data_IF_184515298161
#
_entry.id   IF_184515298161
#
_cell.length_a   1.000
_cell.length_b   1.000
_cell.length_c   1.000
_cell.angle_alpha   90.00
_cell.angle_beta   90.00
_cell.angle_gamma   90.00
#
_symmetry.space_group_name_H-M   'P 1'
#
loop_
_entity.id
_entity.type
_entity.pdbx_description
1 polymer ?
#
# COMPACT_ATOMS: atom_id res chain seq x y z
N UNK A 1 -54.22 -1.95 -24.46
CA UNK A 1 -53.07 -2.04 -24.36
C UNK A 1 -52.25 -0.20 -24.04
N UNK A 2 -52.26 -0.14 -23.34
CA UNK A 2 -51.94 1.10 -22.69
C UNK A 2 -51.27 1.16 -21.48
N UNK A 3 -52.11 0.28 -20.31
CA UNK A 3 -51.29 0.46 -18.80
C UNK A 3 -50.02 -0.33 -18.60
N UNK A 4 -49.48 -1.45 -19.87
CA UNK A 4 -48.41 -2.11 -19.59
C UNK A 4 -47.44 -1.32 -19.44
N UNK A 5 -47.13 -0.49 -20.18
CA UNK A 5 -45.88 0.47 -20.71
C UNK A 5 -45.73 1.22 -19.63
N UNK A 6 -46.47 1.92 -18.84
CA UNK A 6 -46.41 3.05 -17.68
C UNK A 6 -45.79 2.27 -16.41
N UNK A 7 -45.96 1.24 -16.37
CA UNK A 7 -45.45 0.25 -15.07
C UNK A 7 -43.81 0.06 -15.56
N UNK A 8 -43.52 -0.48 -16.62
CA UNK A 8 -41.83 -0.37 -16.94
C UNK A 8 -41.26 0.64 -17.14
N UNK A 9 -41.66 1.73 -17.55
CA UNK A 9 -40.96 2.94 -16.99
C UNK A 9 -40.74 3.49 -16.03
N UNK A 10 -41.48 3.05 -14.94
CA UNK A 10 -40.96 3.30 -13.18
C UNK A 10 -40.38 2.10 -12.60
N UNK A 11 -40.07 0.96 -13.41
CA UNK A 11 -38.97 0.02 -12.42
C UNK A 11 -37.38 0.49 -13.38
N UNK A 12 -37.72 0.92 -14.69
CA UNK A 12 -36.66 1.75 -15.43
C UNK A 12 -35.69 2.73 -14.47
N UNK A 13 -36.59 3.51 -13.53
CA UNK A 13 -35.93 4.84 -12.99
C UNK A 13 -35.66 4.83 -11.72
N UNK A 14 -35.72 3.26 -11.16
CA UNK A 14 -34.86 2.90 -9.69
C UNK A 14 -33.60 2.16 -9.88
N UNK A 15 -32.82 1.88 -10.43
CA UNK A 15 -31.80 1.52 -11.02
C UNK A 15 -30.80 2.76 -11.45
N UNK A 16 -30.57 3.91 -10.67
CA UNK A 16 -30.33 4.72 -10.56
C UNK A 16 -29.12 5.82 -9.33
N UNK A 17 -29.25 4.65 -8.33
CA UNK A 17 -28.48 5.25 -7.20
C UNK A 17 -28.22 4.26 -6.01
N UNK A 18 -26.97 3.87 -6.95
CA UNK A 18 -26.35 2.75 -5.62
C UNK A 18 -24.88 2.76 -6.12
N UNK A 19 -24.36 3.23 -6.21
CA UNK A 19 -22.62 2.81 -6.68
C UNK A 19 -21.99 4.33 -7.35
N UNK A 20 -22.34 5.39 -7.21
CA UNK A 20 -21.30 6.49 -7.67
C UNK A 20 -19.91 5.87 -7.10
N UNK A 21 -19.36 4.81 -7.07
CA UNK A 21 -17.77 5.04 -6.91
C UNK A 21 -17.45 5.98 -8.03
N UNK A 22 -17.42 7.04 -6.79
CA UNK A 22 -16.04 8.24 -7.97
C UNK A 22 -15.30 7.35 -7.66
N UNK A 23 -14.54 6.57 -8.28
CA UNK A 23 -13.34 6.77 -8.45
C UNK A 23 -12.85 7.55 -9.15
N UNK A 24 -12.04 8.65 -8.29
CA UNK A 24 -11.17 10.01 -8.63
C UNK A 24 -10.40 9.29 -9.36
N UNK A 25 -10.57 8.77 -10.56
CA UNK A 25 -9.45 8.86 -11.42
C UNK A 25 -8.57 10.28 -11.55
N UNK A 26 -7.31 9.74 -10.67
CA UNK A 26 -6.50 10.53 -10.37
C UNK A 26 -6.51 10.82 -11.92
N UNK A 27 -6.05 11.83 -12.62
CA UNK A 27 -6.16 12.05 -13.82
C UNK A 27 -4.31 11.86 -14.24
N UNK A 28 -3.80 11.38 -15.02
CA UNK A 28 -1.98 11.24 -15.27
C UNK A 28 -2.15 12.92 -15.92
N UNK A 29 -1.10 14.22 -15.31
CA UNK A 29 -0.77 15.26 -15.98
C UNK A 29 0.88 15.15 -16.89
N UNK A 30 0.53 16.36 -17.85
CA UNK A 30 2.10 15.87 -18.03
C UNK A 30 2.87 16.92 -17.32
N UNK A 31 4.41 16.38 -17.72
CA UNK A 31 5.28 16.78 -16.76
C UNK A 31 5.94 17.92 -17.74
N UNK A 32 6.68 19.53 -17.24
CA UNK A 32 7.24 20.24 -17.81
C UNK A 32 8.42 19.59 -17.66
N UNK A 33 9.40 19.18 -18.92
CA UNK A 33 10.67 18.76 -18.47
C UNK A 33 11.79 19.34 -19.82
N UNK A 34 13.33 19.42 -18.98
CA UNK A 34 13.97 19.74 -20.37
C UNK A 34 15.40 19.07 -19.49
N UNK A 35 16.26 19.04 -20.58
CA UNK A 35 17.69 18.03 -20.86
C UNK A 35 18.31 19.47 -20.41
N UNK A 36 19.22 18.73 -19.19
CA UNK A 36 20.87 19.33 -18.73
C UNK A 36 21.67 18.41 -19.21
N UNK A 37 22.87 19.15 -19.29
CA UNK A 37 24.14 18.27 -19.99
C UNK A 37 25.23 18.46 -18.85
N UNK A 38 25.00 17.17 -18.15
CA UNK A 38 25.87 17.21 -16.82
C UNK A 38 27.63 17.11 -16.87
N UNK A 39 27.69 16.08 -18.09
CA UNK A 39 29.56 16.11 -18.91
C UNK A 39 29.39 16.38 -20.32
N UNK A 40 30.62 16.86 -20.58
CA UNK A 40 30.54 16.83 -21.86
C UNK A 40 32.17 16.87 -22.18
N UNK A 41 32.92 15.59 -23.38
CA UNK A 41 34.11 15.34 -23.37
C UNK A 41 34.44 15.14 -25.13
N UNK A 42 36.00 14.83 -25.67
CA UNK A 42 35.70 14.51 -27.22
C UNK A 42 34.76 13.10 -27.36
N UNK A 43 34.70 12.10 -26.27
CA UNK A 43 33.15 11.12 -26.62
C UNK A 43 32.59 11.17 -27.00
N UNK A 44 31.59 11.90 -25.70
CA UNK A 44 30.41 12.55 -25.62
C UNK A 44 29.87 13.38 -25.16
N UNK A 45 28.78 13.68 -25.07
CA UNK A 45 27.71 14.64 -24.19
C UNK A 45 26.86 12.88 -22.60
N UNK A 46 26.64 13.63 -22.28
CA UNK A 46 25.79 12.93 -21.04
C UNK A 46 25.27 14.09 -20.54
N UNK A 47 23.63 13.60 -20.48
CA UNK A 47 22.76 14.38 -20.30
C UNK A 47 21.51 13.81 -19.57
N UNK A 48 20.77 15.15 -18.47
CA UNK A 48 19.62 14.28 -17.45
C UNK A 48 18.48 14.95 -17.75
N UNK A 49 17.42 14.43 -18.21
CA UNK A 49 16.44 15.38 -18.35
C UNK A 49 16.02 15.59 -17.24
N UNK A 50 15.06 16.61 -16.74
CA UNK A 50 14.58 16.63 -15.19
C UNK A 50 13.27 17.27 -15.96
N UNK A 51 12.33 17.28 -14.78
CA UNK A 51 10.70 18.05 -14.87
C UNK A 51 10.62 18.82 -13.60
N UNK A 52 9.97 19.46 -13.60
CA UNK A 52 9.29 20.59 -12.73
C UNK A 52 8.75 19.25 -11.51
N UNK A 53 8.45 19.22 -10.39
CA UNK A 53 8.57 18.17 -9.18
C UNK A 53 6.79 18.21 -9.38
N UNK A 54 6.26 17.17 -9.93
CA UNK A 54 4.65 17.15 -9.80
C UNK A 54 3.77 17.57 -8.93
N UNK A 55 4.33 17.11 -7.73
CA UNK A 55 3.38 17.64 -6.42
C UNK A 55 3.50 18.96 -5.71
N UNK A 56 4.82 19.48 -6.03
CA UNK A 56 5.25 20.80 -5.23
C UNK A 56 6.26 21.49 -6.14
N UNK A 57 5.97 22.67 -6.97
CA UNK A 57 6.92 23.66 -8.29
C UNK A 57 8.08 24.34 -7.29
N UNK A 58 7.69 24.39 -5.48
CA UNK A 58 8.98 24.62 -4.97
C UNK A 58 9.86 23.45 -4.51
N UNK A 59 9.66 22.36 -4.52
CA UNK A 59 10.58 21.06 -4.58
C UNK A 59 11.91 20.81 -5.48
N UNK A 60 12.73 20.30 -5.28
CA UNK A 60 13.96 20.17 -6.21
C UNK A 60 13.51 19.39 -7.37
N UNK A 61 13.35 19.52 -8.68
CA UNK A 61 12.98 19.03 -9.59
C UNK A 61 13.61 17.45 -9.94
N UNK A 62 12.70 16.20 -10.57
CA UNK A 62 12.32 15.25 -10.69
C UNK A 62 13.24 14.98 -11.63
N UNK A 63 14.55 13.88 -11.50
CA UNK A 63 14.75 13.28 -12.81
C UNK A 63 14.67 11.99 -12.92
N UNK A 64 14.00 11.93 -14.43
CA UNK A 64 13.25 11.26 -14.94
C UNK A 64 13.96 10.40 -16.21
N UNK A 65 15.02 11.21 -16.66
CA UNK A 65 15.92 10.19 -17.59
C UNK A 65 17.24 10.88 -17.39
N UNK A 66 18.33 9.69 -17.83
CA UNK A 66 19.82 9.98 -18.14
C UNK A 66 19.93 9.50 -19.20
N UNK A 67 20.87 10.12 -20.53
CA UNK A 67 21.29 9.79 -21.94
C UNK A 67 22.61 10.19 -21.95
N UNK A 68 23.00 9.33 -23.13
CA UNK A 68 24.58 9.67 -23.60
C UNK A 68 24.30 9.72 -25.03
N UNK A 69 25.09 10.34 -25.69
CA UNK A 69 25.15 10.55 -27.04
C UNK A 69 26.68 10.69 -27.11
N UNK A 70 27.03 9.73 -28.00
CA UNK A 70 27.94 9.70 -28.71
C UNK A 70 28.44 9.78 -30.41
N UNK A 71 28.18 10.73 -30.76
CA UNK A 71 28.37 11.77 -32.16
C UNK A 71 28.99 11.14 -33.28
N UNK A 72 30.00 10.72 -32.69
CA UNK A 72 31.49 10.15 -33.65
C UNK A 72 30.45 8.74 -33.98
N UNK A 73 30.20 7.95 -33.45
CA UNK A 73 29.51 6.98 -33.33
C UNK A 73 28.05 7.00 -33.66
N UNK A 74 27.20 7.84 -33.87
CA UNK A 74 25.81 7.76 -33.77
C UNK A 74 25.06 7.45 -33.02
N UNK A 75 25.83 7.25 -32.21
CA UNK A 75 25.19 6.32 -30.86
C UNK A 75 24.38 7.17 -29.69
N UNK A 76 22.94 6.65 -29.55
CA UNK A 76 22.50 7.29 -28.56
C UNK A 76 21.63 6.53 -27.54
N UNK A 77 22.36 6.26 -26.44
CA UNK A 77 21.51 5.71 -25.27
C UNK A 77 21.00 6.39 -24.26
N UNK A 78 19.31 6.07 -23.75
CA UNK A 78 18.92 6.89 -22.96
C UNK A 78 18.51 6.19 -22.11
N UNK A 79 18.38 5.96 -20.45
CA UNK A 79 17.76 5.07 -19.30
C UNK A 79 16.60 5.87 -19.02
N UNK A 80 15.59 5.23 -18.98
CA UNK A 80 14.21 5.83 -18.24
C UNK A 80 14.59 5.23 -17.16
N UNK A 81 13.88 6.73 -15.62
CA UNK A 81 13.42 6.38 -15.01
C UNK A 81 11.95 6.27 -13.97
N UNK A 82 11.25 6.01 -14.89
CA UNK A 82 9.61 5.18 -15.16
C UNK A 82 9.50 4.44 -14.28
N UNK A 83 8.23 4.27 -13.60
CA UNK A 83 7.46 3.75 -12.93
C UNK A 83 6.96 4.28 -11.24
N UNK A 84 6.67 3.58 -10.61
CA UNK A 84 6.49 4.37 -9.08
C UNK A 84 7.83 4.78 -8.35
N UNK A 85 7.79 6.16 -7.85
CA UNK A 85 8.62 6.78 -7.05
C UNK A 85 7.85 7.22 -5.60
N UNK A 86 8.32 6.52 -4.72
CA UNK A 86 8.33 6.66 -3.25
C UNK A 86 8.35 8.12 -3.00
N UNK A 87 9.25 8.70 -3.10
CA UNK A 87 9.54 9.90 -2.28
C UNK A 87 8.38 10.93 -3.31
N UNK A 88 7.69 10.76 -4.58
CA UNK A 88 6.73 11.87 -5.25
C UNK A 88 4.98 11.13 -5.12
N UNK A 89 5.14 9.62 -4.05
CA UNK A 89 3.76 8.99 -3.83
C UNK A 89 3.11 8.70 -5.29
N UNK A 90 3.51 7.97 -6.06
CA UNK A 90 2.94 8.19 -7.39
C UNK A 90 4.01 8.08 -8.30
N UNK A 91 3.74 7.75 -9.74
CA UNK A 91 3.80 6.98 -11.09
C UNK A 91 4.26 8.02 -11.97
N UNK A 92 5.95 8.05 -12.70
CA UNK A 92 6.55 8.61 -13.57
C UNK A 92 5.95 7.99 -14.67
N UNK A 93 5.06 7.84 -15.40
CA UNK A 93 5.10 7.40 -16.73
C UNK A 93 5.81 8.23 -17.87
N UNK A 94 6.15 7.23 -18.67
CA UNK A 94 7.06 8.16 -20.01
C UNK A 94 6.35 7.00 -21.25
N UNK A 95 5.79 7.79 -22.17
CA UNK A 95 5.14 7.09 -23.54
C UNK A 95 5.95 7.74 -24.62
N UNK A 96 5.90 6.91 -25.65
CA UNK A 96 6.89 6.90 -26.81
C UNK A 96 7.54 5.85 -27.11
N UNK A 97 8.54 5.73 -28.12
CA UNK A 97 9.77 4.68 -28.10
C UNK A 97 10.98 5.64 -26.86
N UNK A 98 11.16 4.38 -25.57
CA UNK A 98 11.85 4.53 -25.04
C UNK A 98 13.26 4.21 -25.37
N UNK A 99 13.54 3.18 -26.42
CA UNK A 99 14.97 2.79 -26.82
C UNK A 99 15.67 4.13 -27.60
N UNK A 100 14.83 5.13 -27.82
CA UNK A 100 14.95 6.41 -28.98
C UNK A 100 15.12 8.10 -27.97
N UNK A 101 16.02 8.77 -27.93
CA UNK A 101 16.53 9.69 -27.39
C UNK A 101 15.85 10.94 -27.44
N UNK A 102 14.44 10.50 -28.35
CA UNK A 102 14.02 11.62 -28.74
C UNK A 102 12.19 11.44 -28.74
N UNK A 103 10.98 12.22 -28.87
CA UNK A 103 9.99 11.93 -29.28
C UNK A 103 9.03 10.79 -27.85
N UNK A 104 9.38 11.67 -26.92
CA UNK A 104 8.29 11.32 -25.49
C UNK A 104 7.54 11.84 -24.89
N UNK A 105 6.96 11.38 -24.05
CA UNK A 105 6.26 12.43 -23.44
C UNK A 105 6.11 11.88 -22.01
N UNK A 106 6.22 12.70 -21.11
CA UNK A 106 6.71 12.20 -19.31
C UNK A 106 5.12 12.99 -19.04
N UNK A 107 4.58 12.13 -18.13
CA UNK A 107 3.20 12.13 -17.68
C UNK A 107 3.73 11.92 -16.01
N UNK A 108 3.17 12.25 -14.87
CA UNK A 108 2.78 11.95 -13.40
C UNK A 108 1.09 11.53 -12.59
N UNK A 109 1.08 10.35 -12.37
CA UNK A 109 0.11 9.93 -12.08
C UNK A 109 0.00 9.65 -10.54
N UNK A 110 -0.57 10.30 -9.56
CA UNK A 110 -0.19 10.40 -8.14
C UNK A 110 -0.77 9.09 -7.82
N UNK A 111 -0.38 8.36 -6.66
CA UNK A 111 -1.15 7.19 -6.15
C UNK A 111 -2.11 7.29 -5.11
N UNK A 112 -3.80 6.58 -5.23
CA UNK A 112 -4.75 7.04 -4.00
C UNK A 112 -4.22 6.97 -2.78
N UNK A 113 -4.47 8.11 -2.16
CA UNK A 113 -4.36 8.26 -0.68
C UNK A 113 -5.24 6.86 -0.15
N UNK A 114 -6.14 6.93 -1.01
CA UNK A 114 -7.62 5.92 -0.45
C UNK A 114 -8.16 4.91 -2.10
N UNK A 115 -7.83 3.83 -1.66
CA UNK A 115 -9.04 3.17 -2.84
C UNK A 115 -9.79 1.62 -2.32
N UNK A 116 -10.87 1.23 -3.18
CA UNK A 116 -11.67 0.14 -2.57
C UNK A 116 -11.12 -0.81 -3.45
N UNK A 117 -11.11 -2.11 -2.76
CA UNK A 117 -10.26 -3.51 -3.72
C UNK A 117 -11.35 -4.61 -2.45
N UNK A 118 -11.55 -4.91 -3.40
CA UNK A 118 -13.35 -6.68 -3.00
C UNK A 118 -13.58 -6.31 -2.17
N UNK A 119 -14.20 -4.36 -1.66
CA UNK A 119 -15.04 -3.91 -0.81
C UNK A 119 -14.49 -3.46 0.47
N UNK A 120 -13.57 -3.57 0.67
CA UNK A 120 -12.40 -3.22 1.58
C UNK A 120 -11.80 -1.54 1.40
N UNK A 121 -12.28 -0.65 2.37
CA UNK A 121 -11.37 0.56 2.34
C UNK A 121 -9.77 0.00 2.30
N UNK A 122 -8.87 0.36 1.57
CA UNK A 122 -7.65 0.42 1.42
C UNK A 122 -6.80 1.70 1.64
N UNK A 123 -5.87 2.44 2.71
CA UNK A 123 -5.22 3.19 3.09
C UNK A 123 -3.96 3.46 2.59
N UNK A 124 -3.40 3.94 1.99
CA UNK A 124 -1.86 4.84 1.43
C UNK A 124 -1.01 4.60 2.80
N UNK A 125 -0.02 3.48 2.71
CA UNK A 125 1.07 4.46 3.83
C UNK A 125 1.87 5.00 3.63
N UNK A 126 2.06 5.96 4.40
CA UNK A 126 3.57 7.05 4.39
C UNK A 126 4.99 6.05 4.59
N UNK A 127 5.10 5.83 3.74
CA UNK A 127 6.47 4.93 3.39
C UNK A 127 7.65 5.55 2.23
N UNK A 128 8.72 5.84 3.01
CA UNK A 128 9.94 6.43 2.77
C UNK A 128 11.25 5.26 2.75
N UNK A 129 12.42 5.45 1.32
CA UNK A 129 13.14 5.35 1.62
C UNK A 129 14.47 6.25 2.93
N UNK A 130 14.54 5.12 3.77
CA UNK A 130 15.93 6.10 4.48
C UNK A 130 17.26 5.90 4.01
N UNK A 131 18.12 6.29 4.27
CA UNK A 131 19.80 5.93 3.56
C UNK A 131 20.26 5.39 5.05
N UNK A 132 20.66 3.72 4.71
CA UNK A 132 21.28 3.08 5.72
C UNK A 132 22.95 3.26 5.46
N UNK A 133 23.44 3.76 5.00
CA UNK A 133 24.70 4.25 5.00
C UNK A 133 25.29 4.00 3.22
N UNK A 134 26.09 4.77 2.92
CA UNK A 134 25.87 4.73 1.54
C UNK A 134 25.28 4.48 0.13
N UNK A 135 25.45 3.47 -0.65
CA UNK A 135 24.45 2.79 -1.62
C UNK A 135 23.64 2.68 -0.63
N UNK A 136 23.15 2.17 0.33
CA UNK A 136 22.06 1.11 0.78
C UNK A 136 20.85 1.85 1.06
N UNK A 137 19.80 1.43 0.64
CA UNK A 137 18.71 1.89 1.47
C UNK A 137 17.51 0.94 2.32
N UNK A 138 16.81 1.18 3.16
CA UNK A 138 15.44 0.51 3.87
C UNK A 138 14.14 0.98 3.74
N UNK A 139 13.10 0.94 3.13
CA UNK A 139 11.96 0.85 2.55
C UNK A 139 11.12 0.61 4.14
N UNK A 140 10.83 2.20 4.82
CA UNK A 140 9.88 1.97 6.01
C UNK A 140 8.64 2.91 5.69
N UNK A 141 7.78 2.31 6.36
CA UNK A 141 6.25 2.69 6.44
C UNK A 141 5.90 2.80 7.69
N UNK A 142 4.97 4.29 8.20
CA UNK A 142 4.48 4.46 9.08
C UNK A 142 3.05 3.87 8.72
N UNK A 143 2.32 3.13 10.38
CA UNK A 143 1.04 2.50 9.98
C UNK A 143 -0.05 3.32 10.07
N UNK A 144 -1.46 3.47 10.33
CA UNK A 144 -2.60 4.46 9.82
C UNK A 144 -2.51 5.06 11.46
N UNK A 145 -2.23 4.89 12.44
CA UNK A 145 -1.80 6.12 13.28
C UNK A 145 -0.30 6.55 13.62
N UNK A 146 0.24 6.31 12.30
CA UNK A 146 1.94 7.46 11.97
C UNK A 146 3.07 6.78 12.93
N UNK A 147 3.07 5.59 13.70
CA UNK A 147 3.84 5.56 13.92
C UNK A 147 4.77 4.23 13.24
N UNK A 148 6.23 4.79 12.97
CA UNK A 148 7.16 3.71 11.94
C UNK A 148 7.33 2.29 12.52
N UNK A 149 6.78 1.40 11.69
CA UNK A 149 7.61 0.17 11.95
C UNK A 149 8.67 -0.17 11.89
N UNK A 150 9.28 -0.94 13.25
CA UNK A 150 10.98 -1.60 13.03
C UNK A 150 11.22 -2.29 12.52
N UNK A 151 10.29 -2.26 11.53
CA UNK A 151 10.98 -3.60 10.25
C UNK A 151 10.81 -2.89 9.17
N UNK A 152 12.25 -3.17 7.96
CA UNK A 152 11.67 -2.21 6.55
C UNK A 152 10.70 -3.40 5.86
N UNK A 153 10.17 -3.04 4.58
CA UNK A 153 9.48 -3.47 4.43
C UNK A 153 10.32 -4.01 2.73
N UNK A 154 11.28 -3.13 2.40
CA UNK A 154 12.24 -3.27 1.71
C UNK A 154 13.71 -3.01 1.87
N UNK A 155 14.59 -3.35 0.99
CA UNK A 155 16.00 -3.28 1.31
C UNK A 155 16.54 -2.82 -0.32
N UNK A 156 17.34 -1.93 -1.07
CA UNK A 156 18.12 -2.01 -1.99
C UNK A 156 19.55 -1.33 -2.09
N UNK A 157 20.12 -1.39 -2.58
CA UNK A 157 21.62 -1.31 -3.22
C UNK A 157 21.07 -0.29 -4.73
N UNK A 158 21.52 0.92 -4.29
CA UNK A 158 21.56 1.79 -5.76
C UNK A 158 22.20 3.32 -5.46
N UNK A 159 23.14 3.21 -6.49
CA UNK A 159 23.51 4.51 -6.83
C UNK A 159 22.87 5.63 -6.49
N UNK A 160 23.34 7.20 -6.44
CA UNK A 160 22.64 8.06 -6.50
C UNK A 160 22.45 8.26 -7.88
N UNK A 161 20.91 8.22 -8.52
CA UNK A 161 20.64 8.59 -9.76
C UNK A 161 20.75 7.52 -10.83
N UNK A 162 21.18 6.53 -10.50
CA UNK A 162 20.73 5.24 -11.67
C UNK A 162 19.74 4.29 -11.26
N UNK A 163 19.22 3.54 -12.46
CA UNK A 163 17.63 2.82 -12.64
C UNK A 163 18.29 1.12 -12.10
N UNK A 164 19.89 1.03 -11.74
CA UNK A 164 20.25 -0.43 -11.59
C UNK A 164 20.33 -0.30 -10.01
N UNK A 165 19.23 -1.70 -9.68
CA UNK A 165 19.22 -1.14 -8.08
C UNK A 165 19.11 -3.05 -7.84
N UNK A 166 19.67 -3.68 -6.53
CA UNK A 166 19.41 -4.69 -5.97
C UNK A 166 18.38 -4.31 -5.08
N UNK A 167 17.30 -5.11 -5.04
CA UNK A 167 16.55 -5.26 -4.12
C UNK A 167 15.99 -6.22 -3.64
N UNK A 168 15.69 -6.54 -2.19
CA UNK A 168 15.68 -7.40 -1.29
C UNK A 168 14.19 -7.10 -0.21
N UNK A 169 13.04 -7.37 -0.93
CA UNK A 169 11.52 -7.61 -0.67
C UNK A 169 11.28 -8.55 0.47
N UNK A 170 10.98 -8.31 1.63
CA UNK A 170 10.41 -8.69 3.06
C UNK A 170 9.03 -8.62 3.17
N UNK A 171 8.34 -9.04 2.37
CA UNK A 171 6.80 -9.90 2.37
C UNK A 171 6.68 -10.52 3.64
N UNK A 172 6.96 -11.02 4.69
CA UNK A 172 6.82 -10.90 6.24
C UNK A 172 6.07 -9.62 7.08
N UNK A 173 7.23 -8.95 6.75
CA UNK A 173 6.82 -7.23 7.56
C UNK A 173 5.70 -6.76 6.76
N UNK A 174 4.81 -7.29 6.05
CA UNK A 174 3.58 -6.42 5.64
C UNK A 174 2.27 -7.07 6.97
N UNK A 175 2.76 -7.98 7.60
CA UNK A 175 1.57 -8.79 8.14
C UNK A 175 2.22 -7.68 10.31
N UNK A 176 3.49 -7.15 9.98
CA UNK A 176 3.25 -6.57 11.29
C UNK A 176 2.73 -4.63 11.52
N UNK A 177 1.13 -4.97 11.06
CA UNK A 177 0.33 -3.72 11.02
C UNK A 177 -0.94 -4.40 12.12
N UNK A 178 -1.03 -3.79 13.14
CA UNK A 178 -2.13 -3.86 13.65
C UNK A 178 -3.36 -4.27 13.43
N UNK A 179 -4.42 -4.12 13.32
CA UNK A 179 -5.59 -4.43 13.06
C UNK A 179 -6.09 -4.55 11.31
N UNK A 180 -5.14 -5.44 10.49
CA UNK A 180 -5.42 -5.13 9.30
C UNK A 180 -3.74 -6.35 8.76
N UNK A 181 -3.60 -5.89 7.16
CA UNK A 181 -2.47 -6.31 6.57
C UNK A 181 -1.98 -5.29 5.82
N UNK A 182 -0.61 -4.75 5.24
CA UNK A 182 0.11 -3.99 4.74
C UNK A 182 -0.39 -5.09 3.30
N UNK A 183 -0.67 -4.37 2.02
CA UNK A 183 -0.53 -4.79 0.87
C UNK A 183 -0.04 -3.84 -0.25
N UNK A 184 0.31 -4.78 -1.69
CA UNK A 184 1.26 -4.57 -2.73
C UNK A 184 0.72 -4.84 -4.17
N UNK A 185 0.11 -4.31 -5.14
CA UNK A 185 -0.10 -5.13 -5.96
C UNK A 185 0.32 -5.97 -6.73
N UNK A 186 1.76 -5.59 -6.62
CA UNK A 186 2.64 -6.49 -7.43
C UNK A 186 4.43 -6.75 -5.97
N UNK A 187 4.26 -8.03 -6.12
CA UNK A 187 5.53 -8.55 -5.75
C UNK A 187 6.68 -7.61 -6.74
N UNK A 188 7.70 -6.71 -5.42
CA UNK A 188 8.65 -6.34 -6.85
C UNK A 188 9.94 -6.81 -6.97
N UNK A 189 10.27 -7.07 -8.33
CA UNK A 189 11.87 -8.07 -8.86
C UNK A 189 13.01 -7.69 -8.17
N UNK A 190 13.52 -8.51 -8.46
CA UNK A 190 15.08 -8.23 -7.52
C UNK A 190 15.81 -6.83 -8.29
N UNK A 191 15.79 -6.64 -9.59
CA UNK A 191 16.29 -5.55 -9.97
C UNK A 191 15.55 -4.30 -9.86
N UNK A 192 14.45 -4.03 -9.57
CA UNK A 192 13.29 -2.86 -9.47
C UNK A 192 14.21 -2.43 -8.23
N UNK A 193 13.91 -0.60 -8.46
CA UNK A 193 14.75 0.65 -7.51
C UNK A 193 13.50 0.96 -6.51
N UNK A 194 12.44 0.64 -6.80
CA UNK A 194 11.00 1.30 -5.99
C UNK A 194 10.26 0.24 -6.08
N UNK A 195 9.65 0.10 -4.62
CA UNK A 195 8.01 -1.16 -4.11
C UNK A 195 7.24 0.57 -4.42
N UNK A 196 6.38 -0.82 -5.12
CA UNK A 196 4.73 0.07 -5.62
C UNK A 196 4.26 0.54 -4.44
N UNK A 197 2.98 1.27 -4.79
CA UNK A 197 2.32 1.63 -3.18
C UNK A 197 2.08 1.00 -2.67
N UNK A 198 1.96 1.32 -0.74
CA UNK A 198 2.00 0.17 -0.38
C UNK A 198 0.52 0.72 0.72
N UNK A 199 -0.39 -0.17 0.62
CA UNK A 199 -2.03 -0.40 1.31
C UNK A 199 -1.95 -0.57 2.52
N UNK A 200 -2.67 0.02 3.36
CA UNK A 200 -3.39 -0.91 4.37
C UNK A 200 -4.39 -1.30 4.16
N UNK A 201 -4.79 -2.50 4.24
CA UNK A 201 -5.82 -3.08 4.45
C UNK A 201 -6.00 -3.45 5.59
N UNK A 202 -7.68 -3.04 6.51
CA UNK A 202 -7.98 -3.19 7.76
C UNK A 202 -8.58 -4.78 7.86
N UNK A 203 -9.03 -4.91 8.30
CA UNK A 203 -9.60 -6.83 8.97
C UNK A 203 -11.67 -5.83 8.23
N UNK A 204 -12.22 -7.05 7.36
CA UNK A 204 -13.50 -6.51 7.34
C UNK A 204 -14.32 -6.63 8.64
N UNK A 205 -14.98 -5.75 8.91
CA UNK A 205 -15.67 -5.08 9.92
C UNK A 205 -16.93 -6.15 10.35
N UNK A 206 -17.39 -7.16 9.03
CA UNK A 206 -18.71 -8.08 9.04
C UNK A 206 -17.95 -9.12 7.80
N UNK A 207 -18.28 -10.29 7.92
CA UNK A 207 -18.11 -11.29 6.51
C UNK A 207 -18.77 -12.49 7.06
N UNK A 208 -18.92 -13.07 5.84
CA UNK A 208 -19.81 -14.69 5.64
C UNK A 208 -18.54 -15.71 5.63
N UNK A 209 -18.35 -16.50 6.44
CA UNK A 209 -17.41 -17.71 6.61
C UNK A 209 -18.41 -19.17 6.87
N UNK A 210 -18.20 -19.67 6.02
CA UNK A 210 -19.09 -21.35 6.19
C UNK A 210 -20.71 -20.95 6.22
N UNK A 211 -20.95 -19.94 5.93
CA UNK A 211 -22.52 -19.66 5.81
C UNK A 211 -22.95 -19.03 6.84
N UNK A 212 -22.25 -18.60 7.88
CA UNK A 212 -22.10 -18.04 9.23
C UNK A 212 -21.53 -16.22 9.28
N UNK A 213 -22.84 -15.05 9.48
CA UNK A 213 -22.33 -14.02 9.89
C UNK A 213 -20.96 -14.14 10.72
N UNK A 214 -20.05 -13.50 10.52
CA UNK A 214 -18.66 -13.05 11.82
C UNK A 214 -18.81 -11.66 11.38
N UNK A 215 -18.40 -11.14 12.89
CA UNK A 215 -18.71 -9.74 13.17
C UNK A 215 -17.02 -9.88 13.65
N UNK A 216 -16.17 -8.57 13.09
CA UNK A 216 -14.51 -8.48 14.07
C UNK A 216 -14.78 -8.01 15.55
N UNK A 217 -14.54 -8.62 16.24
CA UNK A 217 -14.25 -8.01 17.97
C UNK A 217 -13.25 -6.88 17.93
N UNK A 218 -13.76 -5.88 18.71
CA UNK A 218 -12.99 -5.04 19.14
C UNK A 218 -12.05 -5.21 20.28
N UNK A 219 -10.43 -5.49 19.92
CA UNK A 219 -9.84 -6.67 21.32
C UNK A 219 -8.98 -5.18 21.44
N UNK A 220 -8.43 -4.94 22.89
CA UNK A 220 -7.40 -4.11 23.73
C UNK A 220 -6.73 -5.02 24.38
N UNK A 221 -5.15 -4.78 24.60
CA UNK A 221 -4.61 -4.84 25.29
C UNK A 221 -4.42 -3.85 26.61
N UNK A 222 -4.60 -4.94 27.75
CA UNK A 222 -3.85 -4.07 28.65
C UNK A 222 -3.11 -4.31 29.93
N UNK A 223 -1.94 -3.59 30.27
CA UNK A 223 -0.82 -4.16 31.37
C UNK A 223 -1.60 -3.81 32.55
N UNK A 224 -0.97 -5.27 32.71
CA UNK A 224 -1.58 -5.31 33.97
C UNK A 224 0.00 -5.07 35.38
N UNK A 225 0.97 -5.65 35.34
CA UNK A 225 1.91 -4.64 35.08
C UNK A 225 3.37 -5.27 34.58
N UNK A 226 4.24 -5.00 34.79
CA UNK A 226 5.23 -4.38 33.87
C UNK A 226 5.55 -6.03 33.02
N UNK A 227 5.48 -7.51 33.64
CA UNK A 227 5.64 -8.73 33.22
C UNK A 227 4.32 -8.90 32.57
N UNK A 228 3.11 -8.44 32.98
CA UNK A 228 1.84 -9.03 32.35
C UNK A 228 1.10 -8.27 32.39
N UNK A 229 0.46 -8.53 30.89
CA UNK A 229 -0.72 -7.92 30.50
C UNK A 229 -2.19 -8.90 30.33
N UNK A 230 -3.50 -8.32 29.88
CA UNK A 230 -4.57 -9.23 29.47
C UNK A 230 -5.25 -8.74 27.98
N UNK A 231 -5.37 -9.57 27.39
CA UNK A 231 -6.33 -9.05 25.92
C UNK A 231 -7.57 -9.37 26.24
N UNK A 232 -8.76 -7.88 25.96
CA UNK A 232 -10.17 -7.80 26.19
C UNK A 232 -10.93 -8.06 25.15
N UNK A 233 -11.84 -8.33 24.75
CA UNK A 233 -12.32 -7.80 23.74
C UNK A 233 -13.74 -7.38 23.88
N UNK A 234 -14.66 -6.28 23.33
CA UNK A 234 -15.87 -5.89 23.61
C UNK A 234 -17.01 -6.65 22.89
N UNK A 235 -18.21 -5.97 23.26
CA UNK A 235 -19.67 -6.33 22.55
C UNK A 235 -19.54 -8.36 22.20
N UNK A 236 -19.02 -8.77 22.57
CA UNK A 236 -18.73 -10.41 22.44
C UNK A 236 -20.76 -11.19 22.75
N UNK A 237 -20.95 -11.26 21.59
CA UNK A 237 -22.31 -11.96 21.70
C UNK A 237 -23.49 -10.75 22.19
N UNK A 238 -23.42 -9.91 22.92
CA UNK A 238 -24.29 -8.81 23.32
C UNK A 238 -23.46 -7.64 23.34
N UNK A 239 -24.05 -6.54 23.16
CA UNK A 239 -23.31 -4.90 23.17
C UNK A 239 -23.00 -4.57 24.74
N UNK A 240 -21.45 -4.06 25.41
CA UNK A 240 -20.77 -3.94 25.86
C UNK A 240 -20.73 -5.05 27.49
N UNK A 241 -20.66 -6.41 26.53
CA UNK A 241 -19.96 -7.48 27.41
C UNK A 241 -18.75 -7.88 26.83
N UNK A 242 -17.61 -7.52 27.83
CA UNK A 242 -16.15 -7.19 27.56
C UNK A 242 -15.72 -8.94 28.34
N UNK A 243 -15.09 -9.64 27.43
CA UNK A 243 -14.26 -11.11 27.32
C UNK A 243 -13.02 -10.62 27.64
N UNK A 244 -11.91 -11.43 28.55
CA UNK A 244 -10.67 -12.10 28.48
C UNK A 244 -10.15 -12.61 27.11
N UNK A 245 -9.97 -12.58 26.10
CA UNK A 245 -9.12 -13.65 25.39
C UNK A 245 -7.88 -13.94 25.73
N UNK A 246 -7.11 -13.48 26.41
CA UNK A 246 -5.73 -14.01 26.41
C UNK A 246 -5.26 -13.20 27.43
N UNK A 247 -4.37 -14.08 27.76
CA UNK A 247 -3.01 -13.12 29.23
C UNK A 247 -1.65 -13.48 28.48
N UNK A 248 -0.71 -12.78 28.59
CA UNK A 248 0.84 -12.69 28.57
C UNK A 248 1.27 -12.10 29.82
N UNK A 249 2.00 -13.74 29.98
CA UNK A 249 2.80 -13.31 30.92
C UNK A 249 4.41 -13.22 31.18
N UNK A 250 5.30 -12.69 31.60
CA UNK A 250 6.92 -13.07 31.34
C UNK A 250 7.12 -13.19 29.28
N UNK A 251 6.40 -12.36 28.75
CA UNK A 251 6.51 -13.00 26.95
C UNK A 251 5.98 -14.47 26.55
N UNK A 252 5.72 -14.78 27.77
CA UNK A 252 4.35 -15.77 27.08
C UNK A 252 3.18 -15.85 26.89
N UNK A 253 2.43 -16.04 26.02
CA UNK A 253 1.10 -15.76 25.52
C UNK A 253 0.51 -16.88 26.03
N UNK A 254 -0.60 -17.11 26.86
CA UNK A 254 -2.07 -18.06 26.96
C UNK A 254 -3.68 -17.38 25.90
N UNK A 255 -3.80 -18.11 25.16
CA UNK A 255 -5.21 -18.10 24.93
C UNK A 255 -6.18 -18.59 25.50
N UNK A 256 -7.43 -18.03 25.81
CA UNK A 256 -8.32 -18.37 26.81
C UNK A 256 -9.82 -18.61 25.94
N UNK A 257 -9.09 -18.61 24.74
CA UNK A 257 -10.47 -18.32 23.51
C UNK A 257 -11.61 -19.70 23.85
N UNK A 258 -10.79 -20.66 24.04
CA UNK A 258 -11.48 -22.27 24.08
C UNK A 258 -12.56 -22.09 25.35
N UNK A 259 -11.83 -21.42 26.91
CA UNK A 259 -12.63 -21.35 27.70
C UNK A 259 -14.08 -20.20 27.92
N UNK A 260 -13.44 -19.25 26.92
CA UNK A 260 -14.45 -18.18 26.80
C UNK A 260 -15.98 -18.74 26.03
N UNK A 261 -15.37 -19.50 24.75
CA UNK A 261 -16.39 -19.93 24.01
C UNK A 261 -17.76 -21.43 24.75
N UNK A 262 -16.59 -22.04 25.51
CA UNK A 262 -17.47 -22.85 26.82
C UNK A 262 -18.80 -22.23 27.75
N UNK A 263 -18.26 -20.73 27.88
CA UNK A 263 -19.31 -20.17 27.91
C UNK A 263 -20.36 -19.03 27.58
N UNK A 264 -19.78 -19.07 26.17
CA UNK A 264 -21.03 -18.19 25.14
C UNK A 264 -22.31 -19.20 24.81
N UNK A 265 -23.00 -19.19 25.05
CA UNK A 265 -24.38 -19.65 24.54
C UNK A 265 -25.60 -19.28 23.18
N UNK A 266 -24.38 -18.57 22.53
CA UNK A 266 -25.21 -17.96 21.61
C UNK A 266 -24.06 -17.72 20.18
N UNK A 267 -23.16 -18.22 20.51
CA UNK A 267 -22.23 -18.19 19.91
C UNK A 267 -20.99 -18.42 19.82
N UNK A 268 -19.83 -17.96 18.87
CA UNK A 268 -18.24 -18.33 19.62
C UNK A 268 -17.33 -17.62 19.02
N UNK A 269 -16.17 -17.49 19.77
CA UNK A 269 -14.85 -16.25 19.53
C UNK A 269 -14.27 -17.35 18.20
N UNK A 270 -13.53 -16.84 17.08
CA UNK A 270 -12.83 -17.54 16.07
C UNK A 270 -11.64 -16.32 16.09
N UNK A 271 -10.63 -17.21 15.99
CA UNK A 271 -8.91 -16.73 15.86
C UNK A 271 -8.73 -16.88 13.69
N UNK A 272 -8.59 -15.94 13.35
CA UNK A 272 -8.16 -16.25 12.04
C UNK A 272 -7.08 -15.71 12.02
N UNK A 273 -6.32 -16.77 11.71
CA UNK A 273 -4.52 -16.76 11.43
C UNK A 273 -4.13 -16.89 10.31
N UNK A 274 -5.34 -16.76 9.02
CA UNK A 274 -5.02 -16.50 7.39
C UNK A 274 -4.64 -15.47 7.11
N UNK A 275 -5.74 -14.62 7.89
CA UNK A 275 -5.47 -12.94 7.42
C UNK A 275 -4.49 -12.13 7.84
N UNK A 276 -3.33 -12.70 9.01
CA UNK A 276 -2.68 -12.10 9.24
C UNK A 276 -2.11 -13.16 10.71
N UNK A 277 -1.06 -13.88 10.68
CA UNK A 277 -0.36 -14.83 11.37
C UNK A 277 0.66 -14.03 12.30
N UNK A 278 0.84 -12.97 12.29
CA UNK A 278 1.35 -11.93 13.52
C UNK A 278 0.28 -11.52 14.32
N UNK A 279 -0.78 -10.84 13.99
CA UNK A 279 -1.90 -10.17 14.89
C UNK A 279 -3.16 -10.20 14.39
N UNK A 280 -3.51 -12.00 14.30
CA UNK A 280 -4.68 -12.45 14.06
C UNK A 280 -5.93 -11.92 14.46
N UNK A 281 -6.76 -11.71 13.57
CA UNK A 281 -8.43 -11.08 13.83
C UNK A 281 -8.95 -12.24 14.59
N UNK A 282 -9.59 -11.34 15.77
CA UNK A 282 -10.88 -12.41 16.55
C UNK A 282 -12.03 -11.95 16.13
N UNK A 283 -12.91 -12.78 15.21
CA UNK A 283 -14.34 -12.54 15.28
C UNK A 283 -15.18 -13.47 16.34
N UNK A 284 -16.46 -12.57 16.45
CA UNK A 284 -17.62 -13.48 16.53
C UNK A 284 -18.84 -14.24 15.80
N UNK A 285 -18.93 -15.41 16.09
CA UNK A 285 -19.78 -16.07 14.99
C UNK A 285 -20.35 -16.42 15.96
N UNK A 286 -21.97 -16.14 15.09
CA UNK A 286 -23.05 -16.17 16.10
C UNK A 286 -23.70 -17.16 15.24
N UNK A 287 -24.61 -18.33 16.27
CA UNK A 287 -25.16 -19.48 15.53
C UNK A 287 -26.63 -19.16 15.46
#
# INVERSE_FOLDING_TARGET
MKSTLNTLLKVSSIIACSSMATAYAQDSSLMSCYWQVEKQNEVGIWERQVCVNPVDANLPAVLVASRVNIPSYGVCSINWLDGYRTELKGTVKVEGNKANCGGHAVSFEPAPDTRIVDGLEEKRLDCRWNNAGGNAHKLMCDDIEGRTLTMPIATKMQAAGSTECVMNFNGFTLNYFSGGVAVLDKKPTHNACDVGPVYFRAYPAQRMVDGFEETLLQCTWRDVNASARIKSCSNVGTPNKDVTVAIEVNGRLQSLIDTVNNQLSDGEIVEDNTLNPIYPALYFRKH
#
